data_IF_798454203892
#
_entry.id   IF_798454203892
#
_cell.length_a   1.000
_cell.length_b   1.000
_cell.length_c   1.000
_cell.angle_alpha   90.00
_cell.angle_beta   90.00
_cell.angle_gamma   90.00
#
_symmetry.space_group_name_H-M   'P 1'
#
loop_
_entity.id
_entity.type
_entity.pdbx_description
1 polymer ?
#
# COMPACT_ATOMS: atom_id res chain seq x y z
N UNK A 1 4.41 24.05 -6.00
CA UNK A 1 5.04 23.15 -5.35
C UNK A 1 4.44 22.47 -4.73
N UNK A 2 4.14 22.17 -3.68
CA UNK A 2 3.44 20.89 -2.83
C UNK A 2 1.93 20.91 -3.29
N UNK A 3 1.01 22.17 -3.75
CA UNK A 3 -0.04 22.01 -4.34
C UNK A 3 0.01 21.31 -5.62
N UNK A 4 0.68 21.44 -6.64
CA UNK A 4 1.02 20.59 -7.61
C UNK A 4 0.87 18.84 -7.54
N UNK A 5 1.63 18.48 -6.67
CA UNK A 5 2.30 16.99 -5.98
C UNK A 5 0.26 16.70 -5.99
N UNK A 6 -0.53 17.45 -4.62
CA UNK A 6 -1.76 17.25 -4.19
C UNK A 6 -2.60 17.57 -5.55
N UNK A 7 -2.63 18.21 -6.10
CA UNK A 7 -3.66 18.11 -7.55
C UNK A 7 -3.37 17.10 -8.11
N UNK A 8 -2.11 16.39 -8.67
CA UNK A 8 -1.93 15.03 -8.81
C UNK A 8 -2.24 14.04 -8.58
N UNK A 9 -2.05 14.23 -7.22
CA UNK A 9 -2.14 12.96 -6.45
C UNK A 9 -3.69 12.40 -6.80
N UNK A 10 -4.56 13.85 -6.49
CA UNK A 10 -6.02 13.60 -6.13
C UNK A 10 -6.69 13.20 -7.65
N UNK A 11 -6.27 13.90 -8.68
CA UNK A 11 -6.67 13.55 -10.47
C UNK A 11 -6.13 11.88 -10.54
N UNK A 12 -5.08 11.69 -10.18
CA UNK A 12 -4.74 10.48 -10.68
C UNK A 12 -5.58 9.10 -9.51
N UNK A 13 -5.72 9.41 -8.03
CA UNK A 13 -6.61 8.63 -7.34
C UNK A 13 -7.84 8.70 -7.44
N UNK A 14 -8.82 9.60 -7.86
CA UNK A 14 -10.27 9.93 -8.38
C UNK A 14 -10.55 9.43 -9.82
N UNK A 15 -9.38 9.38 -10.94
CA UNK A 15 -9.33 8.42 -12.07
C UNK A 15 -9.39 7.13 -12.19
N UNK A 16 -8.43 6.96 -10.76
CA UNK A 16 -7.98 5.21 -10.72
C UNK A 16 -9.51 4.74 -10.01
N UNK A 17 -10.16 5.27 -9.32
CA UNK A 17 -11.25 5.17 -8.81
C UNK A 17 -12.88 4.84 -9.67
N UNK A 18 -12.23 5.78 -10.86
CA UNK A 18 -13.47 5.53 -11.61
C UNK A 18 -13.19 4.50 -12.66
N UNK A 19 -11.71 3.96 -12.74
CA UNK A 19 -11.93 2.77 -13.71
C UNK A 19 -12.12 1.34 -12.96
N UNK A 20 -11.61 1.52 -11.22
CA UNK A 20 -12.06 0.64 -10.89
C UNK A 20 -13.39 0.16 -10.68
N UNK A 21 -14.37 1.40 -10.50
CA UNK A 21 -15.80 0.73 -10.80
C UNK A 21 -16.09 0.65 -12.21
N UNK A 22 -15.72 1.03 -13.08
CA UNK A 22 -16.31 1.12 -14.43
C UNK A 22 -15.93 -0.59 -14.99
N UNK A 23 -14.95 -0.94 -14.55
CA UNK A 23 -14.59 -2.60 -15.16
C UNK A 23 -15.44 -3.39 -13.58
N UNK A 24 -16.12 -4.04 -14.62
CA UNK A 24 -16.76 -5.42 -13.76
C UNK A 24 -16.01 -6.00 -13.28
N UNK A 25 -15.74 -6.60 -11.82
CA UNK A 25 -14.43 -7.14 -11.24
C UNK A 25 -15.20 -8.82 -11.53
N UNK A 26 -14.51 -9.55 -11.58
CA UNK A 26 -14.86 -11.38 -12.03
C UNK A 26 -14.66 -11.71 -10.88
N UNK A 27 -16.29 -12.35 -10.90
CA UNK A 27 -16.62 -13.57 -9.50
C UNK A 27 -15.31 -13.86 -9.41
N UNK A 28 -15.53 -14.17 -7.50
CA UNK A 28 -14.03 -14.43 -6.83
C UNK A 28 -12.99 -12.96 -7.24
N UNK A 29 -12.67 -12.12 -7.50
CA UNK A 29 -12.08 -11.18 -7.38
C UNK A 29 -11.44 -10.42 -5.86
N UNK A 30 -12.41 -10.15 -4.76
CA UNK A 30 -12.65 -10.09 -3.45
C UNK A 30 -11.51 -11.26 -2.71
N UNK A 31 -11.90 -12.58 -3.15
CA UNK A 31 -11.30 -13.68 -2.26
C UNK A 31 -9.94 -13.50 -2.80
N UNK A 32 -9.51 -13.51 -3.88
CA UNK A 32 -7.90 -13.38 -4.09
C UNK A 32 -7.63 -12.34 -4.22
N UNK A 33 -8.08 -10.92 -3.81
CA UNK A 33 -7.50 -9.96 -3.39
C UNK A 33 -7.44 -10.05 -1.66
N UNK A 34 -8.08 -10.84 -1.06
CA UNK A 34 -8.03 -11.05 0.43
C UNK A 34 -7.24 -11.79 0.80
N UNK A 35 -6.78 -12.78 -0.23
CA UNK A 35 -5.42 -13.79 0.12
C UNK A 35 -4.28 -12.54 0.00
N UNK A 36 -4.15 -11.97 -1.02
CA UNK A 36 -3.43 -10.82 -1.16
C UNK A 36 -2.97 -10.00 -0.37
N UNK A 37 -4.08 -9.20 0.25
CA UNK A 37 -3.87 -8.70 2.39
C UNK A 37 -3.36 -9.50 2.67
N UNK A 38 -3.76 -10.78 2.70
CA UNK A 38 -3.44 -11.55 3.99
C UNK A 38 -1.66 -11.86 3.90
N UNK A 39 -1.38 -12.32 2.46
CA UNK A 39 -0.24 -12.36 2.55
C UNK A 39 0.59 -11.48 3.19
N UNK A 40 0.34 -9.89 2.57
CA UNK A 40 0.76 -8.53 2.56
C UNK A 40 0.99 -8.41 4.19
N UNK A 41 -0.26 -8.77 4.84
CA UNK A 41 0.24 -8.37 6.46
C UNK A 41 1.11 -9.96 6.95
N UNK A 42 0.79 -11.09 6.20
CA UNK A 42 1.86 -11.92 7.33
C UNK A 42 3.39 -11.64 6.94
N UNK A 43 3.78 -11.06 5.45
CA UNK A 43 5.31 -10.38 5.36
C UNK A 43 5.41 -9.35 5.61
N UNK A 44 4.88 -8.36 6.25
CA UNK A 44 4.87 -7.20 6.84
C UNK A 44 4.68 -7.53 8.51
N UNK A 45 4.18 -8.66 8.61
CA UNK A 45 4.56 -8.82 10.27
C UNK A 45 5.98 -9.59 10.05
N UNK A 46 6.34 -10.45 9.27
CA UNK A 46 8.07 -11.27 9.48
C UNK A 46 8.38 -10.40 9.33
N UNK A 47 8.47 -9.35 8.36
CA UNK A 47 9.90 -8.34 8.09
C UNK A 47 9.77 -7.30 9.83
N UNK A 48 8.79 -6.57 10.19
CA UNK A 48 8.87 -6.36 11.59
C UNK A 48 9.76 -6.79 12.51
N UNK A 49 9.63 -8.25 12.75
CA UNK A 49 9.87 -9.54 13.62
C UNK A 49 11.30 -9.85 13.29
N UNK A 50 11.64 -9.94 12.22
CA UNK A 50 12.93 -10.76 11.24
C UNK A 50 14.02 -9.95 12.30
N UNK A 51 14.01 -8.63 12.03
CA UNK A 51 15.25 -8.03 12.35
C UNK A 51 15.84 -7.10 11.25
N UNK A 52 15.23 -8.06 9.73
CA UNK A 52 15.92 -6.74 8.67
C UNK A 52 15.98 -5.71 8.13
N UNK A 53 14.76 -5.07 9.19
CA UNK A 53 14.78 -3.42 9.37
C UNK A 53 14.68 -3.27 10.63
N UNK A 54 15.85 -3.36 11.10
CA UNK A 54 16.44 -2.65 12.75
C UNK A 54 16.12 -1.19 12.32
N UNK A 55 15.77 -0.85 13.27
CA UNK A 55 15.07 0.71 13.71
C UNK A 55 14.18 1.22 12.96
N UNK A 56 13.38 0.48 12.04
CA UNK A 56 12.39 0.91 11.05
C UNK A 56 11.20 0.59 11.85
N UNK A 57 9.92 0.62 11.42
CA UNK A 57 8.91 -0.09 11.56
C UNK A 57 7.78 -0.05 11.24
N UNK A 58 7.04 -0.81 9.74
CA UNK A 58 5.93 -0.41 9.06
C UNK A 58 4.60 -1.11 10.07
N UNK A 59 4.07 0.07 9.99
CA UNK A 59 2.24 -0.07 10.64
C UNK A 59 1.56 -1.24 9.75
N UNK A 60 1.10 -1.88 10.67
CA UNK A 60 0.11 -2.96 10.45
C UNK A 60 -1.34 -2.63 10.66
N UNK A 61 -1.69 -1.71 9.65
CA UNK A 61 -3.03 -1.50 9.34
C UNK A 61 -3.70 -1.75 8.09
N UNK A 62 -5.03 -1.58 8.09
CA UNK A 62 -5.59 -2.19 6.73
C UNK A 62 -5.00 -1.28 5.33
N UNK A 63 -5.00 0.24 5.68
CA UNK A 63 -3.96 0.75 4.36
C UNK A 63 -3.01 0.61 3.93
N UNK A 64 -1.91 0.05 5.08
CA UNK A 64 -0.51 0.15 5.05
C UNK A 64 -0.27 -1.31 4.09
N UNK A 65 -1.16 -2.45 4.83
CA UNK A 65 -1.22 -3.59 4.06
C UNK A 65 -1.84 -3.78 2.74
N UNK A 66 -3.05 -2.77 2.71
CA UNK A 66 -3.22 -2.96 1.23
C UNK A 66 -2.51 -1.99 0.56
N UNK A 67 -1.57 -0.96 0.71
CA UNK A 67 -0.65 -0.26 -0.14
C UNK A 67 0.39 -1.26 -0.96
N UNK A 68 0.75 -2.33 0.13
CA UNK A 68 1.94 -3.35 0.11
C UNK A 68 1.23 -4.50 -0.30
N UNK A 69 -0.55 -5.21 -0.43
CA UNK A 69 -0.98 -5.82 -1.28
C UNK A 69 -1.16 -5.40 -2.51
N UNK A 70 -1.58 -4.34 -3.05
CA UNK A 70 -1.10 -3.82 -4.82
C UNK A 70 -0.38 -3.50 -5.56
N UNK A 71 0.86 -3.29 -3.95
CA UNK A 71 2.17 -2.77 -5.03
C UNK A 71 3.51 -3.70 -4.75
N UNK A 72 3.31 -5.00 -3.88
CA UNK A 72 4.32 -5.34 -3.01
C UNK A 72 5.46 -5.11 -2.69
N UNK A 73 6.44 -5.79 -2.73
CA UNK A 73 7.73 -5.22 -2.44
C UNK A 73 8.04 -3.58 -2.38
N UNK A 74 7.54 -3.05 -3.75
CA UNK A 74 7.71 -1.35 -3.73
C UNK A 74 6.96 -0.33 -3.17
N UNK A 75 5.71 -1.37 -2.41
CA UNK A 75 4.62 -0.99 -1.48
C UNK A 75 5.35 -0.58 0.06
N UNK A 76 6.06 -1.61 -0.02
CA UNK A 76 7.08 -1.50 1.75
C UNK A 76 8.09 -0.67 1.14
N UNK A 77 8.71 -0.02 0.22
CA UNK A 77 9.91 0.71 0.06
C UNK A 77 9.04 2.60 0.08
N UNK A 78 7.64 2.16 -0.71
CA UNK A 78 6.73 3.23 -0.42
C UNK A 78 6.66 3.62 0.87
N UNK A 79 6.11 3.12 1.81
CA UNK A 79 6.03 2.79 3.52
C UNK A 79 7.08 3.47 4.10
N UNK A 80 8.11 2.75 4.25
CA UNK A 80 9.47 3.14 4.83
C UNK A 80 9.47 4.50 3.89
N UNK A 81 10.13 4.73 2.72
CA UNK A 81 10.73 6.23 1.96
C UNK A 81 9.23 7.43 2.82
N UNK A 82 8.11 7.27 2.82
CA UNK A 82 7.17 8.24 3.20
C UNK A 82 7.62 8.31 4.80
N UNK A 83 8.08 7.32 5.48
CA UNK A 83 7.99 7.22 7.20
C UNK A 83 9.26 7.88 7.50
N UNK A 84 10.33 8.00 6.53
CA UNK A 84 11.52 8.66 6.67
C UNK A 84 11.63 10.37 5.98
N UNK A 85 10.64 10.36 5.10
CA UNK A 85 10.87 12.10 4.73
C UNK A 85 9.63 12.44 5.46
N UNK A 86 9.05 12.28 6.69
CA UNK A 86 7.75 12.31 7.38
C UNK A 86 8.72 13.00 8.90
N UNK A 87 9.30 11.67 9.37
CA UNK A 87 10.38 11.63 10.23
C UNK A 87 11.71 12.59 10.68
N UNK A 88 12.54 12.75 9.13
CA UNK A 88 13.49 13.50 8.56
C UNK A 88 13.16 15.20 8.68
#
# INVERSE_FOLDING_TARGET
MKTFWLALLVVSGVSLGYVLIRRKAPKGWLMRFGLHLVMAALALYALNFSGWVNGWYVPLNPFTIGTVAVLGVPGVGLVLGLQWALLV
#
